data_IF_972996092146
#
_entry.id   IF_972996092146
#
_cell.length_a   1.000
_cell.length_b   1.000
_cell.length_c   1.000
_cell.angle_alpha   90.00
_cell.angle_beta   90.00
_cell.angle_gamma   90.00
#
_symmetry.space_group_name_H-M   'P 1'
#
loop_
_entity.id
_entity.type
_entity.pdbx_description
1 polymer ?
#
# COMPACT_ATOMS: atom_id res chain seq x y z
N UNK A 1 18.26 -33.98 -23.09
CA UNK A 1 18.89 -34.86 -21.59
C UNK A 1 19.48 -33.67 -20.84
N UNK A 2 20.86 -33.39 -21.04
CA UNK A 2 21.04 -31.99 -20.31
C UNK A 2 20.60 -30.92 -19.89
N UNK A 3 19.99 -30.45 -21.19
CA UNK A 3 19.09 -28.94 -21.01
C UNK A 3 17.66 -28.85 -20.20
N UNK A 4 17.34 -30.19 -20.18
CA UNK A 4 16.33 -30.25 -19.74
C UNK A 4 15.95 -30.27 -17.96
N UNK A 5 17.47 -30.23 -17.67
CA UNK A 5 17.77 -30.38 -16.01
C UNK A 5 17.84 -29.10 -15.70
N UNK A 6 18.17 -28.35 -16.78
CA UNK A 6 18.75 -26.53 -16.25
C UNK A 6 17.82 -25.68 -16.26
N UNK A 7 16.45 -26.25 -16.97
CA UNK A 7 15.31 -25.77 -16.96
C UNK A 7 14.48 -25.56 -15.44
N UNK A 8 14.91 -26.87 -14.53
CA UNK A 8 14.54 -27.52 -13.34
C UNK A 8 15.01 -25.89 -12.45
N UNK A 9 16.05 -25.36 -12.61
CA UNK A 9 16.63 -24.51 -11.98
C UNK A 9 15.92 -23.05 -11.45
N UNK A 10 15.23 -23.01 -12.79
CA UNK A 10 14.31 -21.46 -13.17
C UNK A 10 13.36 -21.45 -12.76
N UNK A 11 13.02 -22.17 -11.50
CA UNK A 11 11.70 -22.02 -10.57
C UNK A 11 12.08 -20.33 -10.12
N UNK A 12 11.22 -19.93 -10.63
CA UNK A 12 10.62 -18.57 -10.34
C UNK A 12 10.57 -18.33 -8.49
N UNK A 13 11.42 -18.13 -8.13
CA UNK A 13 11.32 -17.59 -6.61
C UNK A 13 9.96 -16.65 -6.47
N UNK A 14 8.71 -16.56 -6.58
CA UNK A 14 7.76 -15.71 -6.06
C UNK A 14 7.07 -15.98 -4.57
N UNK A 15 7.94 -16.12 -3.76
CA UNK A 15 6.97 -16.44 -2.69
C UNK A 15 8.25 -15.63 -1.59
N UNK A 16 7.94 -15.46 -0.35
CA UNK A 16 8.48 -15.07 1.20
C UNK A 16 10.54 -15.49 0.99
N UNK A 17 11.20 -15.05 1.11
CA UNK A 17 12.69 -15.56 0.84
C UNK A 17 13.16 -15.98 2.61
N UNK A 18 13.31 -17.43 2.71
CA UNK A 18 13.63 -17.50 4.09
C UNK A 18 14.97 -17.12 4.30
N UNK A 19 14.70 -16.59 5.89
CA UNK A 19 16.01 -15.87 6.51
C UNK A 19 15.75 -14.19 6.20
N UNK A 20 14.62 -13.56 5.42
CA UNK A 20 13.91 -12.57 5.54
C UNK A 20 14.02 -11.70 6.88
N UNK A 21 14.34 -10.96 6.86
CA UNK A 21 14.33 -9.68 8.12
C UNK A 21 13.28 -9.04 8.33
N UNK A 22 12.51 -9.39 9.39
CA UNK A 22 11.21 -8.20 9.28
C UNK A 22 11.80 -7.06 10.01
N UNK A 23 12.17 -6.15 9.37
CA UNK A 23 12.47 -4.15 10.13
C UNK A 23 11.48 -3.82 10.37
N UNK A 24 11.24 -3.49 11.55
CA UNK A 24 9.96 -2.99 12.51
C UNK A 24 10.02 -1.08 11.94
N UNK A 25 9.86 -0.75 10.67
CA UNK A 25 9.51 0.90 10.09
C UNK A 25 8.84 1.78 10.59
N UNK A 26 8.10 1.42 11.76
CA UNK A 26 7.55 2.34 12.47
C UNK A 26 5.98 3.00 11.23
N UNK A 27 4.96 1.60 10.94
CA UNK A 27 4.32 2.09 9.94
C UNK A 27 3.31 3.12 10.39
N UNK A 28 2.94 3.04 11.94
CA UNK A 28 2.22 3.85 12.30
C UNK A 28 2.09 5.24 12.34
N UNK A 29 3.97 6.11 12.77
CA UNK A 29 4.02 7.32 12.81
C UNK A 29 4.63 7.63 10.97
N UNK A 30 4.38 6.46 10.09
CA UNK A 30 5.00 6.55 8.91
C UNK A 30 3.28 7.35 8.41
N UNK A 31 2.00 6.12 8.31
CA UNK A 31 0.83 6.82 8.02
C UNK A 31 0.60 8.03 8.53
N UNK A 32 0.57 8.52 9.85
CA UNK A 32 0.70 9.90 10.48
C UNK A 32 1.49 11.03 9.91
N UNK A 33 2.45 11.08 9.52
CA UNK A 33 3.14 11.65 8.68
C UNK A 33 2.11 12.21 7.00
N UNK A 34 1.75 10.62 6.45
CA UNK A 34 1.25 11.10 5.21
C UNK A 34 -0.02 11.60 5.34
N UNK A 35 -0.97 11.40 6.28
CA UNK A 35 -1.90 11.93 6.45
C UNK A 35 -1.94 13.82 6.84
N UNK A 36 -1.20 14.22 7.66
CA UNK A 36 -0.54 15.26 8.12
C UNK A 36 -0.02 16.09 6.85
N UNK A 37 0.97 15.37 6.08
CA UNK A 37 1.20 15.96 4.67
C UNK A 37 0.49 16.37 3.60
N UNK A 38 -0.84 15.32 3.30
CA UNK A 38 -1.35 15.56 2.01
C UNK A 38 -2.60 15.82 2.12
N UNK A 39 -3.22 14.96 3.71
CA UNK A 39 -5.00 15.13 3.66
C UNK A 39 -5.26 16.21 5.18
N UNK A 40 -4.66 16.83 5.50
CA UNK A 40 -4.85 17.93 6.64
C UNK A 40 -5.19 19.36 5.78
N UNK A 41 -6.12 20.06 6.69
CA UNK A 41 -7.10 21.18 6.00
C UNK A 41 -5.72 22.47 5.28
N UNK A 42 -4.33 22.51 5.96
CA UNK A 42 -3.40 23.25 5.42
C UNK A 42 -2.29 21.89 4.90
N UNK A 43 -2.66 21.52 3.81
CA UNK A 43 -1.76 20.34 3.13
C UNK A 43 -0.12 20.36 3.03
N UNK A 44 0.69 19.77 3.48
CA UNK A 44 2.56 20.96 3.00
C UNK A 44 2.52 20.51 1.69
N UNK A 45 2.17 19.11 0.88
CA UNK A 45 2.68 19.03 -0.41
C UNK A 45 0.81 19.48 -1.07
N UNK A 46 0.62 20.40 -2.40
CA UNK A 46 -0.12 20.97 -3.68
C UNK A 46 -0.61 19.30 -4.00
N UNK A 47 -2.02 19.26 -4.65
CA UNK A 47 -2.60 18.26 -5.62
C UNK A 47 -1.61 18.00 -6.49
N UNK A 48 -0.84 18.61 -6.98
CA UNK A 48 -0.13 18.53 -8.62
C UNK A 48 1.19 17.43 -7.70
N UNK A 49 1.98 17.78 -6.79
CA UNK A 49 2.61 16.66 -6.11
C UNK A 49 1.64 15.36 -5.55
N UNK A 50 0.83 15.25 -5.23
CA UNK A 50 -0.17 13.90 -4.59
C UNK A 50 -0.37 13.13 -6.33
N UNK A 51 -0.85 13.90 -7.30
CA UNK A 51 -1.17 13.53 -8.37
C UNK A 51 0.56 12.57 -9.22
N UNK A 52 1.31 13.56 -8.96
CA UNK A 52 2.48 13.07 -9.42
C UNK A 52 2.93 11.36 -8.47
N UNK A 53 2.80 11.29 -7.20
CA UNK A 53 3.46 10.44 -6.75
C UNK A 53 2.37 9.57 -6.55
N UNK A 54 0.89 9.57 -6.23
CA UNK A 54 -0.24 8.50 -6.56
C UNK A 54 -0.90 8.02 -7.41
N UNK A 55 -0.40 8.95 -8.84
CA UNK A 55 -0.72 8.50 -10.07
C UNK A 55 -2.09 8.62 -10.50
N UNK A 56 -2.39 9.34 -9.54
CA UNK A 56 -4.24 10.12 -9.05
C UNK A 56 -4.79 11.22 -8.35
N UNK A 57 -5.73 11.56 -9.44
CA UNK A 57 -6.54 12.78 -8.16
C UNK A 57 -6.77 12.85 -6.76
N UNK A 58 -6.84 13.64 -5.99
CA UNK A 58 -6.85 13.41 -4.62
C UNK A 58 -8.46 13.74 -4.46
N UNK A 59 -9.61 14.02 -5.53
CA UNK A 59 -10.76 13.39 -4.82
C UNK A 59 -11.32 12.41 -5.01
N UNK A 60 -10.45 11.32 -6.28
CA UNK A 60 -10.84 10.41 -6.74
C UNK A 60 -10.59 9.13 -5.04
N UNK A 61 -8.99 9.60 -4.96
CA UNK A 61 -8.55 8.93 -3.58
C UNK A 61 -9.33 8.79 -2.20
N UNK A 62 -9.94 10.33 -2.17
CA UNK A 62 -11.33 10.46 -0.61
C UNK A 62 -12.55 9.52 -1.14
N UNK A 63 -13.04 9.72 -2.90
CA UNK A 63 -14.37 8.92 -2.60
C UNK A 63 -13.87 6.81 -2.38
N UNK A 64 -12.76 6.87 -2.68
CA UNK A 64 -12.45 5.46 -3.11
C UNK A 64 -12.48 5.18 -1.15
N UNK A 65 -11.87 6.42 -0.73
CA UNK A 65 -11.22 5.88 0.89
C UNK A 65 -12.43 5.61 1.93
N UNK A 66 -13.84 6.77 1.10
CA UNK A 66 -14.99 7.11 2.06
C UNK A 66 -15.80 5.49 1.64
N UNK A 67 -15.57 5.22 0.38
CA UNK A 67 -16.25 3.80 0.18
C UNK A 67 -16.05 2.86 0.99
N UNK A 68 -14.63 2.29 0.86
CA UNK A 68 -13.97 1.39 1.64
C UNK A 68 -14.11 1.55 3.29
N UNK A 69 -13.84 2.74 3.60
CA UNK A 69 -14.31 2.98 5.41
C UNK A 69 -15.52 2.68 5.55
N UNK A 70 -16.80 2.97 4.66
CA UNK A 70 -18.04 1.96 4.68
C UNK A 70 -18.36 1.01 4.97
N UNK A 71 -17.75 0.38 4.00
CA UNK A 71 -17.56 -1.55 3.53
C UNK A 71 -16.98 -1.81 4.55
N UNK A 72 -16.01 -1.42 5.15
CA UNK A 72 -15.26 -1.66 6.32
C UNK A 72 -15.59 -1.85 7.69
N UNK A 73 -16.53 -0.77 7.82
CA UNK A 73 -17.50 -0.58 9.00
C UNK A 73 -18.27 -1.14 9.37
N UNK A 74 -19.11 -1.43 8.00
CA UNK A 74 -20.14 -2.49 8.19
C UNK A 74 -20.10 -3.94 8.29
N UNK A 75 -18.54 -4.43 7.75
CA UNK A 75 -18.04 -5.52 7.96
C UNK A 75 -17.49 -5.66 9.56
N UNK A 76 -17.01 -4.72 9.71
CA UNK A 76 -16.48 -4.58 11.52
C UNK A 76 -17.57 -5.19 12.21
N UNK A 77 -18.74 -3.50 11.96
CA UNK A 77 -20.33 -4.13 12.98
C UNK A 77 -20.85 -5.79 12.77
N UNK A 78 -20.94 -6.54 11.63
CA UNK A 78 -21.52 -7.22 11.32
C UNK A 78 -20.83 -8.53 11.23
N UNK A 79 -19.12 -8.40 12.27
CA UNK A 79 -18.60 -9.56 12.53
C UNK A 79 -18.19 -9.62 13.71
N UNK A 80 -18.42 -8.30 14.56
CA UNK A 80 -18.16 -7.81 16.02
C UNK A 80 -19.62 -8.46 16.40
#
# INVERSE_FOLDING_TARGET
LAEEEEAHHRRRWRGSVPGHIVINRDHAAGHARIMSDYFNDNPVYTDYHFRRRYRMRRPLFLRIMAAVVAVLSELIRIKC
#
